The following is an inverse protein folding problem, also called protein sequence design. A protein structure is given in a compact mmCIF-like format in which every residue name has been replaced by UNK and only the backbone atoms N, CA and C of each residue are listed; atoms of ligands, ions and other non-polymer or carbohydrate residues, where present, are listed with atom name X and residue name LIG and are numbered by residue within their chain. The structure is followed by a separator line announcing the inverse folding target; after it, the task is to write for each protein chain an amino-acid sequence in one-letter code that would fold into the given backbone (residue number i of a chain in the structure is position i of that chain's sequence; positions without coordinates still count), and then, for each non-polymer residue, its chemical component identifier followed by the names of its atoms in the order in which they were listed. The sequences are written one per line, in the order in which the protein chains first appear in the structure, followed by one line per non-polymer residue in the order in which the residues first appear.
data_IF_665705658709
#
_entry.id   IF_665705658709
#
_cell.length_a   1.000
_cell.length_b   1.000
_cell.length_c   1.000
_cell.angle_alpha   90.00
_cell.angle_beta   90.00
_cell.angle_gamma   90.00
#
_symmetry.space_group_name_H-M   'P 1'
#
loop_
_entity.id
_entity.type
_entity.pdbx_description
1 polymer ?
#
# COMPACT_ATOMS: atom_id res chain seq x y z
N UNK A 1 120.84 -7.21 138.27
CA UNK A 1 120.19 -8.33 139.04
C UNK A 1 118.39 -8.76 138.70
N UNK A 2 118.63 -10.02 137.67
CA UNK A 2 117.46 -10.65 137.39
C UNK A 2 116.70 -11.31 138.59
N UNK A 3 115.09 -11.15 138.82
CA UNK A 3 115.31 -11.89 139.99
C UNK A 3 114.93 -13.27 139.83
N UNK A 4 115.48 -14.57 140.30
CA UNK A 4 115.36 -16.06 140.15
C UNK A 4 114.13 -16.28 140.56
N UNK A 5 112.74 -15.75 139.40
CA UNK A 5 111.59 -16.31 139.72
C UNK A 5 111.02 -17.80 139.82
N UNK A 6 111.93 -18.38 139.29
CA UNK A 6 112.00 -19.73 139.57
C UNK A 6 112.05 -20.64 141.18
N UNK A 7 112.47 -19.61 141.90
CA UNK A 7 112.79 -19.89 143.25
C UNK A 7 111.96 -18.98 143.98
N UNK A 8 111.32 -18.26 143.68
CA UNK A 8 110.37 -17.20 144.38
C UNK A 8 108.80 -18.28 144.18
N UNK A 9 108.58 -19.01 142.78
CA UNK A 9 107.63 -19.67 142.54
C UNK A 9 107.72 -21.20 142.91
N UNK A 10 108.60 -21.70 143.41
CA UNK A 10 108.54 -23.19 144.30
C UNK A 10 108.41 -22.57 146.14
N UNK A 11 108.91 -21.28 146.55
CA UNK A 11 108.91 -21.04 148.32
C UNK A 11 107.98 -19.77 147.92
N UNK A 12 106.80 -18.95 148.15
CA UNK A 12 106.15 -18.08 147.74
C UNK A 12 106.35 -17.55 149.03
N UNK A 13 106.72 -17.95 150.50
CA UNK A 13 106.16 -17.52 151.94
C UNK A 13 107.31 -16.71 152.00
N UNK A 14 108.54 -16.82 151.85
CA UNK A 14 109.93 -17.07 152.10
C UNK A 14 110.17 -15.05 151.78
N UNK A 15 110.74 -14.39 152.66
CA UNK A 15 111.20 -13.14 151.98
C UNK A 15 112.53 -12.87 151.59
N UNK A 16 112.43 -12.35 150.16
CA UNK A 16 113.58 -12.38 149.14
C UNK A 16 113.61 -11.00 149.06
N UNK A 17 115.16 -10.72 149.06
CA UNK A 17 115.27 -8.96 148.94
C UNK A 17 115.50 -8.91 147.63
N UNK A 18 114.46 -7.88 147.24
CA UNK A 18 114.54 -7.17 145.95
C UNK A 18 114.92 -5.69 146.12
N UNK A 19 115.76 -5.42 144.89
CA UNK A 19 115.81 -3.87 144.26
C UNK A 19 114.85 -3.02 144.15
N UNK A 20 114.28 -2.49 145.63
CA UNK A 20 113.10 -1.36 144.80
C UNK A 20 112.56 -0.34 143.45
N UNK A 21 114.10 -0.45 142.76
CA UNK A 21 114.47 0.31 141.62
C UNK A 21 113.71 -0.89 140.62
N UNK A 22 113.81 -1.84 140.86
CA UNK A 22 113.65 -3.05 139.69
C UNK A 22 112.08 -2.93 139.92
N UNK A 23 111.34 -3.19 141.11
CA UNK A 23 109.92 -3.23 141.54
C UNK A 23 109.39 -1.66 140.94
N UNK A 24 109.99 -0.51 140.82
CA UNK A 24 109.62 0.52 140.16
C UNK A 24 109.67 0.67 138.67
N UNK A 25 110.39 -0.06 138.13
CA UNK A 25 110.72 -0.15 137.00
C UNK A 25 109.78 -1.38 136.45
N UNK A 26 109.14 -2.68 137.15
CA UNK A 26 108.87 -3.07 136.77
C UNK A 26 106.94 -2.98 137.07
N UNK A 27 106.72 -2.21 137.80
CA UNK A 27 105.67 -1.62 137.95
C UNK A 27 105.11 -0.26 136.90
N UNK A 28 106.08 0.68 136.50
CA UNK A 28 105.93 1.67 134.97
C UNK A 28 105.92 0.86 133.93
N UNK A 29 106.24 -0.38 134.00
CA UNK A 29 106.12 -1.46 132.74
C UNK A 29 104.84 -1.81 132.46
N UNK A 30 104.26 -2.42 133.66
CA UNK A 30 103.12 -2.65 134.49
C UNK A 30 101.84 -1.81 133.49
N UNK A 31 102.25 -0.32 134.48
CA UNK A 31 101.47 0.73 134.57
C UNK A 31 101.24 1.23 132.66
N UNK A 32 102.33 0.84 131.68
CA UNK A 32 102.37 1.03 130.31
C UNK A 32 101.47 0.00 129.93
N UNK A 33 101.89 -1.03 130.30
CA UNK A 33 100.92 -2.11 129.41
C UNK A 33 99.56 -2.12 129.22
N UNK A 34 99.39 -2.07 130.70
CA UNK A 34 97.97 -1.67 131.13
C UNK A 34 97.50 -0.81 130.03
N UNK A 35 98.08 0.55 130.01
CA UNK A 35 97.46 1.59 129.11
C UNK A 35 97.65 1.51 127.56
N UNK A 36 98.53 0.69 127.39
CA UNK A 36 98.69 -0.13 125.81
C UNK A 36 97.33 -1.17 125.92
N UNK A 37 97.19 -1.83 126.33
CA UNK A 37 96.30 -2.94 126.52
C UNK A 37 94.83 -1.96 126.53
N UNK A 38 94.49 -1.27 127.24
CA UNK A 38 93.41 -0.45 127.41
C UNK A 38 93.09 0.19 126.21
N UNK A 39 94.05 0.85 125.38
CA UNK A 39 94.00 1.75 124.18
C UNK A 39 93.89 0.38 122.77
N UNK A 40 94.50 -0.91 123.20
CA UNK A 40 94.14 -2.23 121.86
C UNK A 40 92.91 -2.07 122.19
N UNK A 41 92.70 -1.97 123.63
CA UNK A 41 91.03 -3.01 123.51
C UNK A 41 89.98 -1.78 123.22
N UNK A 42 90.11 -0.49 123.31
CA UNK A 42 89.06 0.79 123.27
C UNK A 42 89.47 0.77 121.32
N UNK A 43 90.41 0.35 120.53
CA UNK A 43 90.83 0.46 119.45
C UNK A 43 89.87 -1.35 118.53
N UNK A 44 89.86 -2.01 119.38
CA UNK A 44 89.63 -3.15 118.92
C UNK A 44 88.00 -3.58 119.05
N UNK A 45 87.73 -2.63 119.94
CA UNK A 45 86.32 -2.46 120.29
C UNK A 45 85.85 -1.24 119.11
N UNK A 46 86.18 -0.32 118.41
CA UNK A 46 86.03 0.52 116.90
C UNK A 46 86.35 -0.04 116.22
N UNK A 47 87.13 -1.25 115.95
CA UNK A 47 87.39 -2.00 114.27
C UNK A 47 85.63 -2.91 114.35
N UNK A 48 85.98 -3.58 115.29
CA UNK A 48 84.62 -4.36 116.08
C UNK A 48 83.37 -3.79 115.34
N UNK A 49 83.13 -2.67 115.50
CA UNK A 49 81.93 -1.62 115.54
C UNK A 49 81.72 -1.01 113.90
N UNK A 50 83.07 -0.65 113.54
CA UNK A 50 82.98 -0.62 112.01
C UNK A 50 82.76 -1.60 111.34
N UNK A 51 83.39 -2.78 111.51
CA UNK A 51 82.85 -4.38 111.31
C UNK A 51 81.71 -4.72 110.69
N UNK A 52 81.12 -4.33 111.77
CA UNK A 52 79.49 -4.77 112.13
C UNK A 52 78.96 -3.80 110.92
N UNK A 53 79.34 -2.49 110.99
CA UNK A 53 78.74 -1.31 110.09
C UNK A 53 78.62 -2.13 108.78
N UNK A 54 80.03 -2.42 108.55
CA UNK A 54 80.08 -2.61 107.05
C UNK A 54 79.31 -3.93 106.92
N UNK A 55 79.34 -5.08 107.38
CA UNK A 55 78.76 -6.30 106.98
C UNK A 55 77.12 -5.88 106.77
N UNK A 56 76.46 -5.22 107.77
CA UNK A 56 74.71 -4.54 107.67
C UNK A 56 74.83 -4.11 106.07
N UNK A 57 76.03 -2.92 105.86
CA UNK A 57 75.90 -2.41 104.61
C UNK A 57 76.15 -3.13 103.24
N UNK A 58 76.72 -3.87 103.46
CA UNK A 58 77.35 -5.20 102.48
C UNK A 58 75.45 -5.84 102.49
N UNK A 59 74.86 -6.26 103.97
CA UNK A 59 73.87 -7.03 103.18
C UNK A 59 72.75 -5.99 103.17
N UNK A 60 72.58 -4.49 103.06
CA UNK A 60 71.41 -3.91 102.39
C UNK A 60 71.69 -3.46 101.01
N UNK A 61 73.37 -3.57 100.42
CA UNK A 61 73.84 -3.59 99.16
C UNK A 61 73.34 -4.84 98.16
N UNK A 62 73.71 -5.48 99.14
CA UNK A 62 73.34 -6.72 98.33
C UNK A 62 71.71 -7.52 98.40
N UNK A 63 70.65 -6.98 99.30
CA UNK A 63 69.12 -6.54 98.80
C UNK A 63 69.19 -5.81 97.44
N UNK A 64 69.42 -4.17 97.52
CA UNK A 64 69.00 -3.69 96.74
C UNK A 64 70.13 -4.34 95.14
N UNK A 65 70.75 -5.30 95.10
CA UNK A 65 71.12 -5.50 93.59
C UNK A 65 70.34 -6.62 93.69
N UNK A 66 70.09 -7.80 94.23
CA UNK A 66 68.54 -8.17 94.21
C UNK A 66 67.71 -7.71 93.56
N UNK A 67 67.28 -6.45 93.98
CA UNK A 67 65.58 -5.95 93.50
C UNK A 67 66.19 -5.43 92.06
N UNK A 68 67.47 -5.25 91.98
CA UNK A 68 67.94 -4.53 90.54
C UNK A 68 68.00 -5.77 89.75
N UNK A 69 68.36 -6.57 90.04
CA UNK A 69 68.53 -7.91 89.20
C UNK A 69 66.92 -8.23 88.65
N UNK A 70 66.08 -8.53 89.50
CA UNK A 70 64.66 -8.83 89.22
C UNK A 70 64.19 -7.97 88.38
N UNK A 71 64.28 -6.51 88.89
CA UNK A 71 63.80 -5.81 87.84
C UNK A 71 64.04 -5.32 86.14
N UNK A 72 65.61 -5.53 86.09
CA UNK A 72 66.35 -5.95 84.87
C UNK A 72 65.26 -7.52 84.25
N UNK A 73 65.20 -7.86 84.54
CA UNK A 73 64.67 -9.24 83.86
C UNK A 73 63.31 -9.22 83.52
N UNK A 74 62.09 -8.46 84.54
CA UNK A 74 60.77 -7.73 84.44
C UNK A 74 61.12 -7.42 82.52
N UNK A 75 62.06 -6.52 82.67
CA UNK A 75 62.32 -5.45 81.93
C UNK A 75 62.41 -5.70 80.31
N UNK A 76 63.34 -6.82 80.38
CA UNK A 76 63.69 -7.50 79.68
C UNK A 76 62.81 -8.21 78.44
N UNK A 77 61.92 -8.93 79.62
CA UNK A 77 60.71 -9.69 78.86
C UNK A 77 59.75 -9.11 78.73
N UNK A 78 59.22 -7.77 79.20
CA UNK A 78 58.76 -6.82 78.58
C UNK A 78 59.30 -6.00 77.19
N UNK A 79 60.60 -6.31 77.20
CA UNK A 79 60.55 -5.92 75.86
C UNK A 79 60.97 -6.67 74.85
N UNK A 80 61.10 -7.78 74.98
CA UNK A 80 61.08 -9.08 74.35
C UNK A 80 58.82 -9.32 73.41
N UNK A 81 58.49 -9.05 74.65
CA UNK A 81 57.01 -8.51 74.40
C UNK A 81 56.39 -7.48 73.44
N UNK A 82 57.38 -6.19 73.87
CA UNK A 82 56.70 -5.33 72.96
C UNK A 82 57.49 -5.47 71.44
N UNK A 83 58.52 -6.25 71.22
CA UNK A 83 59.58 -6.61 69.97
C UNK A 83 58.68 -7.33 69.24
N UNK A 84 58.07 -8.14 70.16
CA UNK A 84 56.88 -9.26 69.35
C UNK A 84 55.47 -8.35 68.67
N UNK A 85 54.78 -7.71 69.53
CA UNK A 85 53.89 -6.73 69.26
C UNK A 85 54.28 -5.81 68.18
N UNK A 86 55.50 -4.73 68.23
CA UNK A 86 56.05 -3.87 67.32
C UNK A 86 56.26 -4.91 65.63
N UNK A 87 56.25 -6.30 65.62
CA UNK A 87 56.83 -7.12 64.49
C UNK A 87 55.25 -6.94 63.89
N UNK A 88 54.40 -7.80 64.79
CA UNK A 88 52.82 -8.41 64.05
C UNK A 88 52.18 -7.12 63.86
N UNK A 89 52.14 -5.89 63.91
CA UNK A 89 51.88 -4.64 63.88
C UNK A 89 52.33 -3.98 62.51
N UNK A 90 53.50 -4.55 62.19
CA UNK A 90 54.01 -3.95 61.28
C UNK A 90 53.99 -4.84 60.25
N UNK A 91 53.50 -6.18 60.12
CA UNK A 91 53.06 -7.62 59.05
C UNK A 91 51.63 -6.60 59.04
N UNK A 92 50.75 -6.69 59.87
CA UNK A 92 48.92 -5.43 59.81
C UNK A 92 49.27 -5.04 58.81
N UNK A 93 50.32 -3.65 58.99
CA UNK A 93 50.35 -2.52 58.14
C UNK A 93 50.61 -2.73 56.50
N UNK A 94 51.55 -3.67 57.06
CA UNK A 94 51.92 -4.32 55.31
C UNK A 94 50.74 -4.83 54.68
N UNK A 95 50.06 -5.69 55.33
CA UNK A 95 48.45 -6.16 54.77
C UNK A 95 48.07 -4.95 53.98
N UNK A 96 47.57 -3.96 55.19
CA UNK A 96 46.44 -3.14 55.29
C UNK A 96 46.91 -1.86 53.95
N UNK A 97 48.52 -2.07 53.83
CA UNK A 97 48.54 -0.89 52.76
C UNK A 97 48.78 -1.65 51.15
N UNK A 98 48.54 -3.41 51.25
CA UNK A 98 48.28 -3.88 49.79
C UNK A 98 47.17 -4.06 49.99
N UNK A 99 46.17 -4.03 50.63
CA UNK A 99 44.84 -4.27 50.44
C UNK A 99 44.11 -2.74 49.74
N UNK A 100 44.46 -1.74 50.42
CA UNK A 100 44.50 -0.30 50.16
C UNK A 100 45.34 0.02 48.13
N UNK A 101 46.03 -0.29 48.21
CA UNK A 101 46.62 -0.40 46.82
C UNK A 101 45.68 -1.00 46.08
N UNK A 102 45.19 -2.28 46.23
CA UNK A 102 44.60 -2.89 45.34
C UNK A 102 43.18 -2.04 45.22
N UNK A 103 42.77 -1.74 46.44
CA UNK A 103 41.24 -1.06 46.04
C UNK A 103 41.29 0.26 45.33
N UNK A 104 42.49 0.97 45.40
CA UNK A 104 42.57 2.45 44.66
C UNK A 104 42.46 1.81 43.14
N UNK A 105 43.37 0.79 42.90
CA UNK A 105 43.74 0.17 41.50
C UNK A 105 41.69 -0.12 40.78
N UNK A 106 41.09 -0.95 41.79
CA UNK A 106 39.72 -1.32 41.27
C UNK A 106 38.65 0.38 41.29
N UNK A 107 38.76 0.90 42.40
CA UNK A 107 38.52 2.20 42.33
C UNK A 107 38.68 2.94 40.72
N UNK A 108 39.96 3.04 40.28
CA UNK A 108 39.90 3.57 39.08
C UNK A 108 39.77 3.24 37.51
N UNK A 109 39.62 1.60 37.92
CA UNK A 109 38.77 0.91 36.99
C UNK A 109 38.02 1.05 36.91
N UNK A 110 36.43 0.78 37.85
CA UNK A 110 35.34 1.35 38.03
C UNK A 110 35.05 3.02 37.51
N UNK A 111 36.07 3.50 37.97
CA UNK A 111 35.81 5.01 37.16
C UNK A 111 35.71 5.12 35.67
N UNK A 112 36.98 4.24 35.38
CA UNK A 112 36.91 4.20 33.81
C UNK A 112 35.94 3.96 33.13
N UNK A 113 35.20 2.67 34.23
CA UNK A 113 33.85 1.78 33.29
C UNK A 113 33.08 2.92 33.37
N UNK A 114 32.48 3.64 34.50
CA UNK A 114 31.59 4.94 34.68
C UNK A 114 31.45 5.70 33.54
N UNK A 115 32.80 6.20 33.20
CA UNK A 115 32.94 7.58 32.08
C UNK A 115 32.63 6.87 30.73
N UNK A 116 33.33 5.51 30.64
CA UNK A 116 32.16 4.65 29.42
C UNK A 116 30.99 4.59 29.06
N UNK A 117 30.49 4.74 30.35
CA UNK A 117 29.13 3.90 30.14
C UNK A 117 28.35 5.08 29.80
N UNK A 118 28.91 6.42 30.64
CA UNK A 118 28.16 7.65 30.17
C UNK A 118 28.13 8.12 28.81
N UNK A 119 29.52 7.87 28.32
CA UNK A 119 29.29 8.33 26.80
C UNK A 119 28.37 7.30 25.94
N UNK A 120 28.34 6.18 26.49
CA UNK A 120 27.41 5.14 25.72
C UNK A 120 26.10 5.82 25.89
N UNK A 121 25.35 6.14 27.09
CA UNK A 121 24.29 6.71 27.22
C UNK A 121 24.16 7.84 26.65
N UNK A 122 24.96 8.92 26.30
CA UNK A 122 24.81 9.89 25.15
C UNK A 122 24.94 9.59 23.87
N UNK A 123 25.73 8.94 23.77
CA UNK A 123 25.64 8.10 22.33
C UNK A 123 23.67 7.37 21.86
N UNK A 124 23.66 7.06 22.61
CA UNK A 124 22.16 6.01 22.36
C UNK A 124 21.07 7.37 22.83
N UNK A 125 21.31 7.94 23.66
CA UNK A 125 20.31 9.35 23.91
C UNK A 125 20.10 10.42 22.49
N UNK A 126 21.47 10.72 21.45
CA UNK A 126 21.19 11.05 20.58
C UNK A 126 20.71 10.60 19.35
N UNK A 127 21.26 8.83 19.17
CA UNK A 127 20.70 7.95 18.15
C UNK A 127 19.30 8.12 18.73
N UNK A 128 18.35 7.96 19.73
CA UNK A 128 17.04 8.02 19.60
C UNK A 128 16.38 9.20 19.42
N UNK A 129 17.39 10.47 19.30
CA UNK A 129 16.37 11.88 19.18
C UNK A 129 16.69 11.91 17.65
N UNK A 130 17.85 11.36 16.74
CA UNK A 130 17.65 11.12 15.68
C UNK A 130 16.63 10.24 15.27
N UNK A 131 16.35 9.26 15.52
CA UNK A 131 15.53 8.00 15.06
C UNK A 131 13.68 8.91 15.25
N UNK A 132 13.45 9.67 16.32
CA UNK A 132 12.25 10.23 16.38
C UNK A 132 12.05 11.57 15.41
N UNK A 133 13.15 11.90 15.24
CA UNK A 133 13.16 12.78 13.74
C UNK A 133 12.68 12.13 12.71
N UNK A 134 13.25 11.28 13.03
CA UNK A 134 12.80 10.66 11.17
C UNK A 134 11.54 9.93 11.18
N UNK A 135 11.22 9.32 12.20
CA UNK A 135 9.79 9.43 12.72
C UNK A 135 8.53 10.30 12.39
N UNK A 136 9.50 11.38 12.66
CA UNK A 136 8.49 12.44 12.80
C UNK A 136 7.93 13.16 10.96
N UNK A 137 9.26 13.09 10.01
CA UNK A 137 9.06 13.57 9.16
C UNK A 137 8.60 12.50 7.84
N UNK A 138 8.78 11.22 8.63
CA UNK A 138 8.02 9.83 7.80
C UNK A 138 6.76 10.10 8.21
N UNK A 139 6.34 10.44 9.25
CA UNK A 139 4.93 10.54 9.69
C UNK A 139 3.79 11.61 8.74
N UNK A 140 4.96 12.99 8.63
CA UNK A 140 4.41 14.06 8.21
C UNK A 140 4.16 13.83 6.49
N UNK A 141 5.44 12.91 5.67
CA UNK A 141 5.11 12.21 4.60
C UNK A 141 3.94 11.02 4.16
N UNK A 142 3.79 10.29 5.29
CA UNK A 142 2.67 9.53 5.35
C UNK A 142 0.98 10.40 4.88
N UNK A 143 0.69 11.41 6.17
CA UNK A 143 -0.33 12.45 5.77
C UNK A 143 -0.23 12.94 4.57
N UNK A 144 0.34 13.81 4.07
CA UNK A 144 0.33 14.00 3.06
C UNK A 144 -0.01 13.88 1.33
N UNK A 145 0.80 12.12 1.51
CA UNK A 145 0.31 10.90 0.21
C UNK A 145 -0.85 10.54 1.11
N UNK A 146 -1.63 10.49 1.93
CA UNK A 146 -2.85 10.08 2.21
C UNK A 146 -4.10 11.17 1.82
N UNK A 147 -3.54 12.35 1.71
CA UNK A 147 -4.24 13.22 1.59
C UNK A 147 -3.94 14.09 -0.15
N UNK A 148 -3.39 13.24 -0.63
CA UNK A 148 -3.32 13.52 -2.36
C UNK A 148 -4.22 12.37 -2.73
N UNK A 149 -3.95 11.10 -1.98
CA UNK A 149 -4.69 10.44 -2.37
C UNK A 149 -6.22 10.12 -2.32
N UNK A 150 -6.80 10.62 -1.39
CA UNK A 150 -7.87 11.37 -1.00
C UNK A 150 -8.44 12.37 -2.48
N UNK A 151 -7.48 12.99 -2.89
CA UNK A 151 -8.01 14.50 -3.47
C UNK A 151 -7.82 13.31 -5.03
N UNK A 152 -7.11 12.71 -5.72
CA UNK A 152 -7.35 11.60 -6.63
C UNK A 152 -8.80 11.06 -6.49
N UNK A 153 -8.84 9.99 -5.66
CA UNK A 153 -10.07 9.69 -5.46
C UNK A 153 -11.43 10.39 -5.79
N UNK A 154 -11.27 11.49 -5.02
CA UNK A 154 -12.32 12.75 -5.68
C UNK A 154 -12.23 12.98 -7.13
N UNK A 155 -11.09 13.40 -7.74
CA UNK A 155 -11.09 13.37 -9.32
C UNK A 155 -11.92 11.97 -9.98
N UNK A 156 -10.86 11.06 -9.48
CA UNK A 156 -11.82 9.54 -10.33
C UNK A 156 -12.96 10.01 -10.43
N UNK A 157 -13.89 9.90 -9.07
CA UNK A 157 -15.48 10.04 -8.64
C UNK A 157 -16.18 11.12 -9.76
N UNK A 158 -15.32 12.40 -9.83
CA UNK A 158 -15.45 13.71 -11.20
C UNK A 158 -15.65 13.23 -12.70
N UNK A 159 -14.61 12.35 -12.74
CA UNK A 159 -14.25 11.90 -14.29
C UNK A 159 -15.56 10.63 -14.32
N UNK A 160 -15.61 9.84 -13.50
CA UNK A 160 -16.81 8.85 -13.84
C UNK A 160 -17.93 9.43 -14.24
N UNK A 161 -18.30 10.56 -13.24
CA UNK A 161 -19.74 11.26 -13.97
C UNK A 161 -18.98 11.69 -15.11
N UNK A 162 -18.50 12.49 -15.40
CA UNK A 162 -18.48 13.38 -16.86
C UNK A 162 -18.41 12.25 -17.63
N UNK A 163 -17.91 11.05 -17.61
CA UNK A 163 -18.39 10.13 -18.63
C UNK A 163 -19.20 9.62 -18.97
N UNK A 164 -20.31 8.87 -17.92
CA UNK A 164 -21.59 9.13 -17.65
C UNK A 164 -22.03 9.95 -18.33
N UNK A 165 -21.90 11.20 -18.51
CA UNK A 165 -22.69 12.63 -19.09
C UNK A 165 -22.16 11.99 -20.80
N UNK A 166 -20.96 12.03 -21.14
CA UNK A 166 -20.20 12.22 -22.34
C UNK A 166 -21.54 10.75 -22.65
N UNK A 167 -21.31 9.48 -22.69
CA UNK A 167 -22.30 8.49 -23.05
C UNK A 167 -23.76 8.63 -23.35
N UNK A 168 -24.33 9.78 -22.23
CA UNK A 168 -25.80 10.36 -22.70
C UNK A 168 -25.72 11.14 -23.66
N UNK A 169 -24.55 12.09 -23.94
CA UNK A 169 -24.43 13.00 -24.91
C UNK A 169 -24.78 11.79 -26.60
N UNK A 170 -23.99 11.26 -26.50
CA UNK A 170 -23.38 10.24 -27.60
C UNK A 170 -24.35 9.36 -27.86
N UNK A 171 -25.85 8.40 -26.89
CA UNK A 171 -26.97 8.46 -27.47
C UNK A 171 -27.70 9.53 -28.18
N UNK A 172 -27.97 10.81 -27.77
CA UNK A 172 -28.26 11.74 -28.48
C UNK A 172 -28.09 12.07 -29.59
N UNK A 173 -26.73 12.37 -29.86
CA UNK A 173 -26.24 12.66 -31.32
C UNK A 173 -26.63 11.19 -32.31
N UNK A 174 -26.84 10.11 -31.95
CA UNK A 174 -27.33 8.77 -32.56
C UNK A 174 -28.56 8.81 -32.83
N UNK A 175 -29.72 9.59 -32.11
CA UNK A 175 -31.15 9.93 -31.93
C UNK A 175 -31.30 10.88 -33.38
N UNK A 176 -30.38 11.83 -32.75
CA UNK A 176 -30.32 13.54 -34.18
C UNK A 176 -30.03 12.98 -35.41
N UNK A 177 -29.05 12.06 -35.35
CA UNK A 177 -28.77 11.03 -36.75
C UNK A 177 -30.16 10.52 -37.42
N UNK A 178 -30.73 9.62 -37.29
CA UNK A 178 -31.55 8.80 -37.39
C UNK A 178 -32.68 9.98 -37.40
N UNK A 179 -33.55 10.91 -36.44
CA UNK A 179 -34.14 11.98 -36.70
C UNK A 179 -33.92 12.36 -38.41
N UNK A 180 -32.54 13.61 -38.60
CA UNK A 180 -31.94 13.94 -40.07
C UNK A 180 -32.55 12.71 -40.98
N UNK A 181 -31.78 11.78 -40.84
CA UNK A 181 -32.40 11.04 -42.09
C UNK A 181 -33.61 10.61 -42.25
N UNK A 182 -34.72 10.57 -41.43
CA UNK A 182 -36.00 9.95 -41.18
C UNK A 182 -36.65 11.47 -42.74
N UNK A 183 -35.90 12.86 -41.78
CA UNK A 183 -36.36 14.32 -42.40
C UNK A 183 -35.65 14.27 -44.05
N UNK A 184 -34.69 14.03 -44.07
CA UNK A 184 -33.96 14.13 -45.45
C UNK A 184 -35.25 12.45 -46.72
N UNK A 185 -35.88 11.75 -45.85
CA UNK A 185 -36.44 10.69 -46.55
C UNK A 185 -38.14 11.03 -46.38
N UNK A 186 -38.38 12.12 -45.88
CA UNK A 186 -39.53 12.54 -45.82
C UNK A 186 -39.69 13.76 -47.04
N UNK A 187 -38.85 14.48 -46.87
CA UNK A 187 -38.45 15.79 -47.95
C UNK A 187 -38.14 15.35 -49.06
N UNK A 188 -37.96 13.76 -49.84
CA UNK A 188 -37.71 13.44 -51.01
C UNK A 188 -39.05 12.86 -51.01
N UNK A 189 -39.90 12.50 -50.45
CA UNK A 189 -41.13 11.68 -50.49
C UNK A 189 -42.25 13.46 -50.72
N UNK A 190 -41.78 14.15 -50.40
CA UNK A 190 -42.92 15.53 -50.17
C UNK A 190 -42.37 15.85 -52.28
N UNK A 191 -41.01 16.19 -52.43
CA UNK A 191 -40.61 16.56 -53.54
C UNK A 191 -41.06 15.38 -55.00
N UNK A 192 -41.65 14.30 -54.28
CA UNK A 192 -41.70 13.27 -55.35
C UNK A 192 -43.45 13.50 -55.44
N UNK A 193 -43.85 14.13 -54.37
CA UNK A 193 -45.88 13.80 -54.43
C UNK A 193 -45.75 15.43 -55.18
N UNK A 194 -45.12 16.56 -54.96
CA UNK A 194 -45.18 17.87 -55.65
C UNK A 194 -44.99 17.24 -56.93
N UNK A 195 -43.50 16.67 -57.47
CA UNK A 195 -43.78 16.23 -59.21
C UNK A 195 -45.35 15.56 -59.48
N UNK A 196 -46.00 14.98 -58.78
CA UNK A 196 -46.69 14.15 -59.05
C UNK A 196 -48.07 14.87 -59.46
N UNK A 197 -48.30 15.47 -58.30
CA UNK A 197 -49.25 16.53 -58.34
C UNK A 197 -49.09 17.56 -59.59
N UNK A 198 -48.21 18.18 -60.13
CA UNK A 198 -47.87 18.95 -61.32
C UNK A 198 -48.68 18.26 -62.76
N UNK A 199 -47.74 16.72 -62.13
CA UNK A 199 -48.57 15.74 -63.49
C UNK A 199 -49.96 15.66 -63.80
N UNK A 200 -50.48 15.44 -62.71
CA UNK A 200 -51.97 15.46 -62.24
C UNK A 200 -52.69 16.75 -62.86
N UNK A 201 -51.68 18.14 -62.43
CA UNK A 201 -52.25 19.27 -62.93
C UNK A 201 -52.42 19.57 -64.68
N UNK A 202 -51.35 19.39 -64.87
CA UNK A 202 -51.08 19.19 -66.60
C UNK A 202 -52.49 18.17 -67.24
N UNK A 203 -52.05 16.73 -66.55
CA UNK A 203 -53.27 16.16 -67.17
C UNK A 203 -55.10 16.81 -66.79
N UNK A 204 -55.35 17.43 -65.90
CA UNK A 204 -56.36 18.15 -65.43
C UNK A 204 -56.71 18.98 -66.87
N UNK A 205 -55.16 19.95 -67.03
CA UNK A 205 -55.81 21.15 -68.20
C UNK A 205 -56.09 20.62 -69.21
N UNK A 206 -54.95 19.48 -69.68
CA UNK A 206 -55.50 18.89 -71.17
C UNK A 206 -56.65 18.15 -71.11
N UNK A 207 -57.28 18.17 -70.30
CA UNK A 207 -59.06 17.36 -69.66
C UNK A 207 -59.70 18.44 -70.35
N UNK A 208 -59.55 19.29 -69.38
CA UNK A 208 -60.57 20.83 -69.47
C UNK A 208 -60.17 21.37 -70.47
N UNK A 209 -59.32 21.13 -71.57
CA UNK A 209 -58.99 22.05 -72.80
C UNK A 209 -59.95 20.45 -73.78
N UNK A 210 -59.74 19.36 -73.48
CA UNK A 210 -60.60 18.68 -74.41
C UNK A 210 -62.51 18.94 -74.32
N UNK A 211 -62.34 18.67 -73.04
CA UNK A 211 -63.62 19.25 -72.93
C UNK A 211 -64.64 20.55 -73.32
N UNK A 212 -63.75 21.78 -73.30
CA UNK A 212 -63.56 22.67 -74.27
C UNK A 212 -63.84 22.49 -75.80
N UNK A 213 -62.95 21.42 -76.68
CA UNK A 213 -63.25 20.68 -77.75
C UNK A 213 -64.50 20.22 -77.86
N UNK A 214 -64.68 18.98 -77.21
CA UNK A 214 -66.06 18.67 -77.16
C UNK A 214 -67.14 19.73 -77.45
N UNK A 215 -67.37 20.26 -76.75
CA UNK A 215 -68.55 21.00 -76.47
C UNK A 215 -68.60 22.16 -77.41
N UNK A 216 -67.26 22.62 -78.63
CA UNK A 216 -67.15 23.29 -79.54
C UNK A 216 -67.58 21.87 -80.95
N UNK A 217 -67.66 21.08 -80.44
CA UNK A 217 -67.67 20.27 -81.85
C UNK A 217 -69.27 19.70 -81.46
N UNK A 218 -69.71 19.73 -80.41
CA UNK A 218 -71.18 19.80 -79.57
C UNK A 218 -72.14 20.77 -81.06
N UNK A 219 -71.74 21.95 -80.24
CA UNK A 219 -72.16 23.26 -81.42
C UNK A 219 -72.18 23.26 -82.65
N UNK A 220 -71.04 22.62 -83.43
CA UNK A 220 -70.71 22.39 -84.76
C UNK A 220 -71.73 20.97 -85.01
N UNK A 221 -72.25 20.12 -84.38
CA UNK A 221 -73.30 19.07 -84.62
C UNK A 221 -74.47 19.45 -84.50
N UNK A 222 -74.74 20.50 -83.93
CA UNK A 222 -76.40 20.69 -83.59
C UNK A 222 -75.99 21.97 -84.70
N UNK A 223 -75.52 22.85 -85.13
CA UNK A 223 -75.28 23.63 -86.64
C UNK A 223 -75.77 22.28 -87.79
N UNK A 224 -75.06 21.15 -87.79
CA UNK A 224 -75.29 20.88 -88.83
C UNK A 224 -76.33 20.00 -88.97
N UNK A 225 -76.79 19.78 -87.89
CA UNK A 225 -78.41 19.11 -87.50
C UNK A 225 -79.30 19.72 -87.79
N UNK A 226 -79.40 21.06 -87.59
CA UNK A 226 -80.25 22.34 -88.01
C UNK A 226 -79.75 22.27 -89.59
N UNK A 227 -78.71 22.58 -90.32
CA UNK A 227 -78.46 22.29 -91.39
C UNK A 227 -79.50 21.43 -92.58
N UNK A 228 -79.14 19.97 -91.44
CA UNK A 228 -80.15 18.78 -92.24
C UNK A 228 -80.95 18.98 -92.38
N UNK A 229 -81.95 19.28 -91.26
CA UNK A 229 -83.15 19.82 -90.95
C UNK A 229 -83.81 20.75 -92.03
N UNK A 230 -83.09 21.69 -92.33
CA UNK A 230 -83.09 22.68 -93.46
C UNK A 230 -83.12 21.60 -94.44
N UNK A 231 -81.82 21.35 -94.53
CA UNK A 231 -82.32 20.34 -96.18
C UNK A 231 -83.03 19.19 -96.33
N UNK A 232 -83.41 18.64 -95.22
CA UNK A 232 -84.41 17.45 -95.07
C UNK A 232 -86.01 18.61 -95.59
N UNK A 233 -86.36 19.30 -95.15
CA UNK A 233 -87.41 20.40 -95.16
C UNK A 233 -87.46 20.63 -96.98
N UNK A 234 -86.12 20.98 -97.13
CA UNK A 234 -85.91 21.21 -98.88
C UNK A 234 -86.37 20.36 -99.50
N UNK A 235 -86.06 18.83 -99.47
CA UNK A 235 -86.51 17.76 -99.84
C UNK A 235 -87.52 17.56 -99.76
N UNK A 236 -88.17 17.61 -98.64
CA UNK A 236 -89.36 16.87 -98.56
C UNK A 236 -90.35 18.41 -99.52
N UNK A 237 -90.15 19.30 -99.14
CA UNK A 237 -90.47 20.34 -100.38
C UNK A 237 -90.13 20.08 -101.96
N UNK A 238 -88.85 19.98 -102.41
CA UNK A 238 -88.78 19.58 -103.58
C UNK A 238 -89.38 17.75 -104.13
N UNK A 239 -89.78 16.85 -103.22
CA UNK A 239 -90.90 15.96 -103.03
C UNK A 239 -92.04 16.00 -102.97
N UNK A 240 -92.59 17.24 -102.42
CA UNK A 240 -94.06 17.57 -102.88
C UNK A 240 -94.33 18.09 -104.28
N UNK A 241 -93.02 19.13 -104.46
CA UNK A 241 -93.39 19.60 -106.31
C UNK A 241 -93.19 18.36 -106.88
N UNK A 242 -92.59 17.46 -106.53
CA UNK A 242 -92.32 16.21 -107.67
C UNK A 242 -93.48 15.28 -107.32
N UNK A 243 -94.35 15.55 -106.24
CA UNK A 243 -95.47 14.77 -106.26
C UNK A 243 -96.93 15.30 -106.58
N UNK A 244 -96.90 16.53 -107.16
CA UNK A 244 -97.37 17.45 -107.70
C UNK A 244 -97.43 17.37 -109.07
N UNK A 245 -96.62 16.78 -109.46
CA UNK A 245 -95.86 16.54 -111.38
C UNK A 245 -96.06 15.03 -111.49
N UNK A 246 -97.22 13.93 -110.77
CA UNK A 246 -97.77 12.67 -111.18
C UNK A 246 -99.14 12.44 -111.41
N UNK A 247 -99.85 12.01 -112.75
CA UNK A 247 -100.37 11.28 -112.91
C UNK A 247 -100.42 9.79 -113.47
N UNK A 248 -101.61 9.28 -113.60
CA UNK A 248 -101.70 7.55 -113.22
C UNK A 248 -101.91 6.64 -114.35
N UNK A 249 -100.91 5.03 -114.12
CA UNK A 249 -101.35 3.99 -115.08
C UNK A 249 -101.10 4.19 -116.68
N UNK A 250 -100.17 2.26 -116.48
CA UNK A 250 -99.92 1.75 -117.25
C UNK A 250 -98.94 0.33 -117.48
N UNK A 251 -99.22 -0.88 -117.30
CA UNK A 251 -98.22 -2.29 -117.45
C UNK A 251 -97.33 -2.28 -118.55
N UNK A 252 -96.23 -2.57 -118.52
CA UNK A 252 -95.67 -3.76 -119.64
C UNK A 252 -94.46 -4.61 -119.20
N UNK A 253 -94.82 -5.97 -120.07
CA UNK A 253 -94.20 -7.37 -119.47
C UNK A 253 -93.22 -8.26 -119.70
N UNK A 254 -92.31 -8.67 -119.43
CA UNK A 254 -91.70 -9.76 -119.73
C UNK A 254 -89.66 -9.55 -119.45
N UNK A 255 -89.82 -10.99 -118.86
CA UNK A 255 -88.16 -11.90 -119.04
C UNK A 255 -86.90 -11.33 -118.79
N UNK A 256 -86.48 -11.77 -117.76
CA UNK A 256 -84.97 -12.37 -117.18
C UNK A 256 -83.47 -12.47 -118.18
N UNK A 257 -82.31 -13.16 -117.98
CA UNK A 257 -81.49 -13.24 -116.43
C UNK A 257 -80.25 -13.22 -116.75
N UNK A 258 -79.20 -13.35 -115.71
CA UNK A 258 -77.92 -13.99 -115.44
C UNK A 258 -77.09 -13.12 -115.00
N UNK A 259 -75.57 -13.00 -114.01
CA UNK A 259 -75.17 -14.12 -113.24
C UNK A 259 -74.48 -13.47 -112.56
N UNK A 260 -74.06 -13.38 -111.35
CA UNK A 260 -72.91 -13.85 -109.99
C UNK A 260 -72.75 -12.67 -109.73
N UNK A 261 -72.00 -13.07 -108.35
CA UNK A 261 -71.74 -13.39 -107.30
C UNK A 261 -71.71 -12.81 -106.19
N UNK A 262 -71.95 -13.28 -104.77
CA UNK A 262 -71.54 -14.06 -103.89
C UNK A 262 -70.58 -12.94 -103.02
N UNK A 263 -70.82 -12.39 -102.05
CA UNK A 263 -70.06 -13.46 -100.56
C UNK A 263 -70.91 -12.86 -99.23
N UNK A 264 -72.34 -13.79 -98.67
CA UNK A 264 -72.03 -13.84 -97.23
C UNK A 264 -71.14 -13.27 -96.40
N UNK A 265 -71.77 -13.01 -94.80
CA UNK A 265 -72.12 -13.47 -94.00
C UNK A 265 -72.83 -13.20 -92.85
N UNK A 266 -74.07 -13.53 -92.68
CA UNK A 266 -74.61 -13.50 -91.28
C UNK A 266 -74.01 -13.96 -90.31
N UNK A 267 -74.27 -13.31 -89.19
CA UNK A 267 -74.41 -13.72 -87.46
C UNK A 267 -74.17 -12.65 -86.48
N UNK A 268 -74.63 -12.96 -85.09
CA UNK A 268 -75.08 -12.56 -84.34
C UNK A 268 -74.21 -13.19 -83.35
N UNK A 269 -73.77 -12.16 -82.11
CA UNK A 269 -73.54 -12.88 -80.33
C UNK A 269 -71.87 -13.41 -81.00
N UNK A 270 -71.06 -13.28 -79.47
CA UNK A 270 -71.44 -13.41 -78.27
C UNK A 270 -70.61 -14.08 -77.41
N UNK A 271 -69.54 -14.03 -76.62
CA UNK A 271 -68.94 -14.69 -75.67
C UNK A 271 -67.94 -15.89 -76.26
N UNK A 272 -66.30 -15.88 -75.59
CA UNK A 272 -65.65 -17.17 -74.82
C UNK A 272 -64.92 -17.89 -75.87
N UNK A 273 -63.67 -17.59 -76.23
CA UNK A 273 -62.24 -18.36 -75.48
C UNK A 273 -62.42 -19.82 -75.69
N UNK A 274 -62.16 -20.08 -77.54
CA UNK A 274 -61.40 -21.32 -78.02
C UNK A 274 -60.46 -20.91 -78.96
N UNK A 275 -59.19 -21.26 -78.53
CA UNK A 275 -58.08 -20.92 -78.70
C UNK A 275 -57.86 -21.63 -79.68
N UNK A 276 -57.75 -21.93 -81.36
CA UNK A 276 -57.16 -22.45 -82.64
C UNK A 276 -55.75 -21.76 -82.86
N UNK A 277 -54.99 -23.09 -83.42
CA UNK A 277 -53.67 -22.74 -83.79
C UNK A 277 -53.66 -22.05 -84.68
N UNK A 278 -52.67 -20.66 -84.89
CA UNK A 278 -52.67 -20.01 -85.84
C UNK A 278 -52.15 -20.28 -87.38
N UNK A 279 -51.60 -21.57 -86.80
CA UNK A 279 -50.91 -22.50 -88.41
C UNK A 279 -51.37 -23.00 -89.08
N UNK A 280 -52.26 -24.06 -88.69
CA UNK A 280 -52.85 -25.16 -89.32
C UNK A 280 -54.76 -25.12 -88.87
N UNK A 281 -55.03 -24.23 -87.87
CA UNK A 281 -56.25 -24.21 -87.61
C UNK A 281 -56.91 -24.94 -87.17
N UNK A 282 -55.99 -26.08 -86.05
CA UNK A 282 -56.26 -27.24 -85.37
C UNK A 282 -56.47 -26.62 -84.07
N UNK A 283 -57.37 -27.44 -83.20
CA UNK A 283 -58.00 -27.23 -81.49
C UNK A 283 -57.31 -28.31 -81.33
N UNK A 284 -56.38 -29.44 -81.34
CA UNK A 284 -55.68 -30.31 -81.26
C UNK A 284 -53.85 -29.40 -80.37
N UNK A 285 -54.59 -28.44 -79.22
CA UNK A 285 -53.66 -28.11 -78.31
C UNK A 285 -52.89 -28.49 -76.98
N UNK A 286 -51.75 -27.95 -76.97
CA UNK A 286 -51.01 -28.71 -75.62
C UNK A 286 -50.85 -27.32 -75.03
N UNK A 287 -50.89 -27.10 -73.55
CA UNK A 287 -50.90 -25.76 -73.15
C UNK A 287 -49.39 -26.65 -72.02
N UNK A 288 -47.94 -25.76 -72.31
CA UNK A 288 -46.71 -26.26 -71.61
C UNK A 288 -46.14 -24.99 -70.74
N UNK A 289 -45.54 -25.19 -70.33
CA UNK A 289 -45.15 -24.33 -69.20
C UNK A 289 -43.87 -23.82 -69.54
N UNK A 290 -43.87 -22.52 -69.95
CA UNK A 290 -42.55 -21.96 -70.82
C UNK A 290 -41.73 -21.70 -69.94
N UNK A 291 -40.78 -22.54 -69.84
CA UNK A 291 -39.39 -22.32 -69.02
C UNK A 291 -38.32 -21.88 -68.87
N UNK A 292 -38.43 -20.66 -70.16
CA UNK A 292 -37.21 -19.94 -71.09
C UNK A 292 -38.24 -18.42 -70.24
N UNK A 293 -38.89 -18.57 -69.55
CA UNK A 293 -39.84 -17.14 -68.92
C UNK A 293 -40.12 -17.51 -67.35
N UNK A 294 -39.87 -16.87 -66.17
CA UNK A 294 -40.55 -16.63 -64.88
C UNK A 294 -41.01 -15.26 -65.13
N UNK A 295 -42.08 -16.05 -64.11
CA UNK A 295 -43.02 -14.84 -63.97
C UNK A 295 -42.82 -13.86 -63.08
N UNK A 296 -43.21 -14.54 -61.53
CA UNK A 296 -42.85 -14.54 -60.21
C UNK A 296 -42.33 -15.93 -59.39
N UNK A 297 -41.71 -15.48 -58.21
CA UNK A 297 -41.39 -16.19 -57.55
C UNK A 297 -42.33 -16.72 -56.16
N UNK A 298 -43.25 -17.57 -56.54
CA UNK A 298 -44.49 -18.21 -54.94
C UNK A 298 -43.14 -18.89 -54.52
N UNK A 299 -43.45 -18.79 -52.87
CA UNK A 299 -42.98 -19.85 -52.08
C UNK A 299 -41.85 -20.90 -52.59
N UNK A 300 -40.85 -19.76 -53.04
CA UNK A 300 -39.15 -20.42 -53.11
C UNK A 300 -39.07 -21.62 -54.09
N UNK A 301 -40.39 -21.47 -55.09
CA UNK A 301 -40.59 -21.99 -56.58
C UNK A 301 -40.53 -21.33 -57.62
N UNK A 302 -39.82 -21.50 -58.79
CA UNK A 302 -39.96 -20.44 -60.07
C UNK A 302 -41.36 -20.65 -60.61
N UNK A 303 -42.83 -19.93 -60.63
CA UNK A 303 -43.83 -19.85 -61.68
C UNK A 303 -43.36 -19.42 -63.08
N UNK A 304 -44.21 -20.23 -64.21
CA UNK A 304 -43.28 -20.15 -65.19
C UNK A 304 -44.61 -19.53 -66.16
N UNK A 305 -44.34 -18.59 -66.74
CA UNK A 305 -45.67 -18.66 -67.95
C UNK A 305 -46.15 -19.63 -68.45
N UNK A 306 -47.05 -19.95 -69.41
CA UNK A 306 -47.75 -20.73 -69.90
C UNK A 306 -47.93 -20.53 -71.66
N UNK A 307 -47.22 -21.47 -72.54
CA UNK A 307 -47.10 -21.39 -74.18
C UNK A 307 -48.31 -22.62 -74.53
N UNK A 308 -48.90 -22.22 -75.83
CA UNK A 308 -49.75 -23.43 -76.62
C UNK A 308 -48.95 -24.18 -77.56
N UNK A 309 -48.50 -25.20 -77.64
CA UNK A 309 -48.43 -26.26 -78.60
C UNK A 309 -48.98 -26.80 -79.55
N UNK A 310 -49.34 -26.55 -80.85
CA UNK A 310 -50.00 -27.10 -81.50
C UNK A 310 -49.88 -28.98 -82.00
N UNK A 311 -50.12 -29.56 -81.77
CA UNK A 311 -49.66 -31.28 -81.78
C UNK A 311 -49.57 -32.09 -83.48
N UNK A 312 -50.28 -30.52 -83.89
CA UNK A 312 -50.51 -31.63 -85.77
C UNK A 312 -49.15 -30.77 -86.13
N UNK A 313 -48.81 -29.63 -85.84
CA UNK A 313 -47.64 -29.10 -86.91
C UNK A 313 -46.22 -28.39 -85.94
N UNK A 314 -46.75 -28.81 -84.73
CA UNK A 314 -45.64 -28.10 -83.78
C UNK A 314 -45.22 -26.74 -83.52
N UNK A 315 -45.97 -25.86 -84.01
CA UNK A 315 -45.79 -24.52 -83.88
C UNK A 315 -46.51 -23.77 -82.45
N UNK A 316 -45.21 -23.17 -81.74
CA UNK A 316 -45.57 -23.19 -80.34
C UNK A 316 -45.70 -21.58 -80.29
N UNK A 317 -46.55 -21.09 -79.33
CA UNK A 317 -47.47 -19.38 -79.34
C UNK A 317 -47.07 -19.03 -77.79
N UNK A 318 -47.20 -18.38 -77.48
CA UNK A 318 -47.96 -17.39 -76.07
C UNK A 318 -49.21 -17.20 -75.78
N UNK A 319 -49.88 -17.75 -74.79
CA UNK A 319 -51.14 -17.17 -74.27
C UNK A 319 -51.18 -15.98 -74.27
#
# INVERSE_FOLDING_TARGET
MAIEWAKVEEKPDKSVKVVGRYLLDTRKRIETLEAELEKTKGEKEQTEAKLSSAELRIETLNAELEDKINKNKELEEDLGSNKNLLSNVRDELEEVKGKLATTEENLKAKESEVTSLEADGENLSNAISEKDQEVSDLTTKLEEANAKSAELETKISDLEEKAKKLEVAETRVTELEKIAGESESLSSAVEEKDSKISELESKLASLENMTEQLSERDNTISELNAKLEEAENRINELGQELEKLKPPEEEIVAATPSTGKTVTTTIPWGASGIYACPRCSSKRLKQEKDRTKILYMAAGAPVYATKFKCMNCGNEWKK
#
